data_IF_819541567698
#
_entry.id   IF_819541567698
#
_cell.length_a   1.000
_cell.length_b   1.000
_cell.length_c   1.000
_cell.angle_alpha   90.00
_cell.angle_beta   90.00
_cell.angle_gamma   90.00
#
_symmetry.space_group_name_H-M   'P 1'
#
loop_
_entity.id
_entity.type
_entity.pdbx_description
1 polymer ?
#
# COMPACT_ATOMS: atom_id res chain seq x y z
N UNK A 1 6.39 12.43 -4.35
CA UNK A 1 4.72 12.87 -4.29
C UNK A 1 4.49 14.17 -4.88
N UNK A 2 5.60 15.06 -5.25
CA UNK A 2 4.78 16.23 -6.36
C UNK A 2 4.30 16.21 -7.47
N UNK A 3 5.39 15.26 -8.03
CA UNK A 3 4.90 15.18 -9.35
C UNK A 3 3.44 13.81 -9.59
N UNK A 4 3.19 13.21 -8.79
CA UNK A 4 1.97 12.39 -8.84
C UNK A 4 1.31 13.53 -8.83
N UNK A 5 0.80 14.33 -7.83
CA UNK A 5 -0.12 15.67 -7.59
C UNK A 5 0.25 16.24 -9.20
N UNK A 6 0.71 16.50 -9.41
CA UNK A 6 0.98 17.54 -10.54
C UNK A 6 0.41 17.06 -12.09
N UNK A 7 0.38 15.32 -12.04
CA UNK A 7 -0.01 14.62 -13.33
C UNK A 7 -1.53 14.67 -12.98
N UNK A 8 -1.74 14.25 -11.59
CA UNK A 8 -3.68 14.11 -11.63
C UNK A 8 -4.25 15.93 -11.98
N UNK A 9 -3.46 16.78 -11.47
CA UNK A 9 -3.97 18.01 -11.76
C UNK A 9 -4.24 18.51 -13.35
N UNK A 10 -2.96 18.55 -13.71
CA UNK A 10 -3.12 18.98 -15.57
C UNK A 10 -4.49 18.10 -16.27
N UNK A 11 -4.85 16.74 -16.24
CA UNK A 11 -6.14 16.16 -16.08
C UNK A 11 -7.33 16.91 -15.95
N UNK A 12 -7.18 17.41 -15.10
CA UNK A 12 -8.20 18.62 -14.21
C UNK A 12 -8.96 19.19 -15.35
N UNK A 13 -8.11 20.11 -16.39
CA UNK A 13 -8.62 21.01 -17.37
C UNK A 13 -10.03 20.42 -18.27
N UNK A 14 -9.58 19.16 -18.33
CA UNK A 14 -10.94 18.82 -19.23
C UNK A 14 -11.74 17.33 -18.77
N UNK A 15 -11.45 16.65 -17.77
CA UNK A 15 -13.03 16.19 -16.99
C UNK A 15 -12.50 15.46 -15.69
N UNK A 16 -13.49 15.68 -15.07
CA UNK A 16 -13.59 15.79 -13.69
C UNK A 16 -13.41 14.37 -12.83
N UNK A 17 -12.58 13.56 -13.02
CA UNK A 17 -11.71 12.55 -12.74
C UNK A 17 -11.09 12.22 -11.39
N UNK A 18 -11.88 11.46 -10.22
CA UNK A 18 -11.38 11.53 -9.10
C UNK A 18 -10.03 10.78 -8.97
N UNK A 19 -8.88 11.13 -8.80
CA UNK A 19 -7.29 10.52 -8.95
C UNK A 19 -7.56 9.77 -7.84
N UNK A 20 -8.00 8.62 -8.23
CA UNK A 20 -7.97 7.17 -7.16
C UNK A 20 -6.26 6.71 -6.87
N UNK A 21 -5.97 7.49 -5.71
CA UNK A 21 -4.06 7.23 -5.98
C UNK A 21 -4.87 5.44 -4.99
N UNK A 22 -3.97 4.62 -5.49
CA UNK A 22 -3.56 3.17 -4.92
C UNK A 22 -2.89 3.23 -3.96
N UNK A 23 -3.00 2.60 -2.39
CA UNK A 23 -2.00 2.05 -1.54
C UNK A 23 -2.23 1.28 -1.19
N UNK A 24 -0.55 1.04 -0.29
CA UNK A 24 0.29 -0.02 0.50
C UNK A 24 -0.28 -0.14 1.76
N UNK A 25 -1.26 -0.99 2.33
CA UNK A 25 -1.11 -1.17 4.01
C UNK A 25 0.42 -2.22 4.63
N UNK A 26 1.13 -1.52 5.19
CA UNK A 26 1.87 -2.64 5.78
C UNK A 26 1.70 -2.54 7.65
N UNK A 27 1.76 -4.19 7.87
CA UNK A 27 1.26 -4.75 9.10
C UNK A 27 2.60 -3.75 10.26
N UNK A 28 2.44 -3.86 11.55
CA UNK A 28 3.18 -3.83 12.47
C UNK A 28 3.81 -4.78 12.92
N UNK A 29 4.79 -4.76 14.14
CA UNK A 29 5.21 -6.27 14.49
C UNK A 29 4.78 -7.10 15.00
N UNK A 30 4.90 -8.36 15.04
CA UNK A 30 4.07 -9.17 15.81
C UNK A 30 2.81 -9.11 14.64
N UNK A 31 3.01 -9.18 13.87
CA UNK A 31 1.50 -9.03 13.02
C UNK A 31 1.49 -9.18 11.40
N UNK A 32 0.62 -9.80 10.82
CA UNK A 32 0.16 -10.09 9.76
C UNK A 32 -0.45 -9.64 8.71
N UNK A 33 -0.80 -10.03 7.29
CA UNK A 33 -1.74 -9.58 6.86
C UNK A 33 -3.23 -10.36 6.83
N UNK A 34 -2.83 -11.55 7.27
CA UNK A 34 -4.30 -12.20 7.66
C UNK A 34 -4.52 -12.26 8.92
N UNK A 35 -4.13 -11.06 9.48
CA UNK A 35 -4.59 -11.00 10.84
C UNK A 35 -6.22 -10.15 10.66
N UNK A 36 -7.47 -10.70 11.01
CA UNK A 36 -8.44 -9.95 10.81
C UNK A 36 -8.62 -8.32 11.18
N UNK A 37 -7.56 -7.65 11.94
CA UNK A 37 -7.65 -6.18 12.21
C UNK A 37 -6.73 -5.54 10.83
N UNK A 38 -6.16 -6.43 10.61
CA UNK A 38 -5.37 -5.82 9.04
C UNK A 38 -6.44 -5.84 8.17
N UNK A 39 -6.61 -6.76 7.67
CA UNK A 39 -7.42 -7.02 6.68
C UNK A 39 -8.25 -6.18 6.49
N UNK A 40 -9.30 -5.75 7.75
CA UNK A 40 -10.72 -5.14 8.12
C UNK A 40 -10.43 -3.46 7.81
N UNK A 41 -9.33 -3.17 8.27
CA UNK A 41 -8.73 -2.04 8.28
C UNK A 41 -8.16 -1.35 6.75
N UNK A 42 -7.90 -2.63 5.98
CA UNK A 42 -7.47 -2.12 4.43
C UNK A 42 -8.72 -1.96 3.78
N UNK A 43 -9.54 -3.11 4.23
CA UNK A 43 -11.13 -3.23 3.73
C UNK A 43 -11.51 -1.32 4.11
N UNK A 44 -12.02 -1.31 4.95
CA UNK A 44 -12.01 0.05 5.27
C UNK A 44 -11.36 1.31 4.43
N UNK A 45 -10.08 1.30 4.43
CA UNK A 45 -9.49 2.69 3.96
C UNK A 45 -9.92 2.36 2.58
N UNK A 46 -10.00 1.02 1.67
CA UNK A 46 -10.35 1.32 0.30
C UNK A 46 -12.02 1.76 0.10
N UNK A 47 -13.10 1.22 1.10
CA UNK A 47 -13.95 1.36 0.93
C UNK A 47 -14.43 2.99 1.11
N UNK A 48 -13.94 3.50 1.97
CA UNK A 48 -14.03 4.91 2.16
C UNK A 48 -12.89 5.99 1.18
N UNK A 49 -11.62 5.27 1.10
CA UNK A 49 -11.54 6.32 -0.11
C UNK A 49 -11.53 6.04 -1.59
N UNK A 50 -12.47 4.95 -2.10
CA UNK A 50 -12.65 4.69 -3.68
C UNK A 50 -11.12 4.14 -3.97
N UNK A 51 -10.00 4.07 -3.22
CA UNK A 51 -8.79 3.78 -4.11
C UNK A 51 -8.64 2.19 -3.66
N UNK A 52 -8.06 1.67 -5.11
CA UNK A 52 -7.02 0.24 -4.62
C UNK A 52 -6.23 0.28 -3.02
N UNK A 53 -6.55 -0.52 -2.58
CA UNK A 53 -5.71 -0.51 -1.39
C UNK A 53 -4.99 -1.93 -1.03
N UNK A 54 -4.17 -2.58 -0.93
CA UNK A 54 -3.37 -3.41 -0.76
C UNK A 54 -2.45 -3.44 0.49
N UNK A 55 -2.39 -4.67 1.17
CA UNK A 55 -1.96 -5.10 2.62
C UNK A 55 -0.77 -6.25 1.78
N UNK A 56 0.77 -5.56 1.99
CA UNK A 56 1.50 -6.61 2.12
C UNK A 56 2.34 -6.93 2.89
N UNK A 57 2.16 -8.20 2.72
CA UNK A 57 2.91 -8.89 3.56
C UNK A 57 4.41 -9.25 3.60
N UNK A 58 5.46 -8.84 4.68
CA UNK A 58 6.86 -9.15 4.50
C UNK A 58 7.49 -10.60 4.89
N UNK A 59 7.81 -10.77 4.01
CA UNK A 59 8.78 -12.81 4.67
C UNK A 59 7.58 -13.47 5.23
N UNK A 60 7.57 -13.83 6.38
CA UNK A 60 6.69 -14.86 6.95
C UNK A 60 5.38 -14.64 7.99
N UNK A 61 4.93 -13.30 7.54
CA UNK A 61 4.52 -12.94 9.04
C UNK A 61 4.80 -12.69 10.08
N UNK A 62 4.58 -13.04 11.46
CA UNK A 62 4.61 -13.20 12.72
C UNK A 62 6.32 -13.13 12.72
N UNK A 63 6.71 -13.96 12.57
CA UNK A 63 8.23 -14.40 12.75
C UNK A 63 9.37 -13.95 11.90
N UNK A 64 8.88 -13.15 11.01
CA UNK A 64 10.01 -12.47 9.81
C UNK A 64 9.94 -11.01 10.71
N UNK A 65 8.39 -10.64 11.20
CA UNK A 65 8.19 -9.07 11.52
C UNK A 65 8.70 -8.61 12.32
N UNK A 66 9.79 -10.04 13.75
CA UNK A 66 10.14 -9.60 14.52
C UNK A 66 11.80 -10.07 14.44
N UNK A 67 11.78 -10.63 13.49
CA UNK A 67 13.80 -11.57 13.33
C UNK A 67 14.59 -10.76 12.15
N UNK A 68 13.82 -10.20 11.91
CA UNK A 68 14.15 -9.49 10.06
C UNK A 68 14.77 -8.02 10.42
N UNK A 69 15.99 -7.65 10.08
CA UNK A 69 15.95 -6.28 10.20
C UNK A 69 14.96 -5.18 9.63
N UNK A 70 14.60 -4.15 9.96
CA UNK A 70 13.54 -3.49 9.03
C UNK A 70 14.28 -2.78 7.72
N UNK A 71 15.60 -2.87 7.67
CA UNK A 71 16.49 -2.62 5.96
C UNK A 71 15.89 -3.53 5.31
N UNK A 72 16.02 -4.62 5.66
CA UNK A 72 15.87 -5.80 4.87
C UNK A 72 13.98 -5.70 4.27
N UNK A 73 13.06 -5.64 5.66
CA UNK A 73 11.89 -5.70 5.14
C UNK A 73 11.91 -4.35 4.57
N UNK A 74 12.02 -3.51 4.34
CA UNK A 74 12.05 -2.09 3.42
C UNK A 74 12.19 -2.40 2.38
N UNK A 75 13.63 -3.59 1.93
CA UNK A 75 14.13 -4.13 0.56
C UNK A 75 13.04 -5.02 0.07
N UNK A 76 12.11 -6.08 0.70
CA UNK A 76 11.24 -6.90 0.44
C UNK A 76 9.80 -6.16 0.21
N UNK A 77 9.72 -5.02 0.73
CA UNK A 77 8.64 -4.24 0.24
C UNK A 77 8.51 -2.91 -0.76
N UNK A 78 9.73 -2.67 -1.38
CA UNK A 78 10.18 -2.49 -2.13
C UNK A 78 10.20 -2.86 -3.77
N UNK A 79 10.78 -4.41 -3.55
CA UNK A 79 10.44 -4.78 -4.78
C UNK A 79 8.84 -5.62 -4.92
N UNK A 80 8.51 -5.84 -3.84
CA UNK A 80 6.71 -5.78 -4.28
C UNK A 80 6.21 -4.78 -4.63
N UNK A 81 6.65 -3.69 -4.26
CA UNK A 81 5.90 -2.23 -4.90
C UNK A 81 5.94 -2.07 -6.53
N UNK A 82 7.43 -2.23 -6.69
CA UNK A 82 8.08 -2.32 -7.90
C UNK A 82 7.35 -3.56 -9.11
N UNK A 83 6.64 -4.82 -8.79
CA UNK A 83 6.34 -5.20 -9.14
C UNK A 83 4.57 -5.24 -9.59
N UNK A 84 3.69 -4.36 -8.84
CA UNK A 84 2.83 -3.68 -9.28
C UNK A 84 2.22 -2.62 -9.63
N UNK A 85 2.15 -3.51 -11.34
CA UNK A 85 1.71 -2.34 -12.00
C UNK A 85 0.78 -1.11 -11.71
N UNK A 86 -0.32 -1.43 -10.92
CA UNK A 86 -1.69 -0.33 -10.05
C UNK A 86 -0.64 0.60 -9.76
N UNK A 87 0.89 0.19 -8.57
CA UNK A 87 1.17 1.44 -8.07
C UNK A 87 1.93 2.43 -9.08
N UNK A 88 2.23 1.97 -10.30
CA UNK A 88 3.81 2.43 -10.85
C UNK A 88 3.61 3.42 -11.57
#
# INVERSE_FOLDING_TARGET
MVEICSKCYLSFAYRFSFCEVPFVMLHGISAECSDETNSDFTRFLTDHSGSQGFCLEIGNGIIDSWLKPLTEQVEIVCEKVKQMDVLR
#
